data_IF_060333991237
#
_entry.id   IF_060333991237
#
_cell.length_a   1.000
_cell.length_b   1.000
_cell.length_c   1.000
_cell.angle_alpha   90.00
_cell.angle_beta   90.00
_cell.angle_gamma   90.00
#
_symmetry.space_group_name_H-M   'P 1'
#
loop_
_entity.id
_entity.type
_entity.pdbx_description
1 polymer ?
#
# COMPACT_ATOMS: atom_id res chain seq x y z
N UNK A 1 11.49 16.90 0.64
CA UNK A 1 10.51 17.08 0.04
C UNK A 1 9.61 18.21 0.76
N UNK A 2 9.74 19.68 0.81
CA UNK A 2 8.63 20.55 0.92
C UNK A 2 7.48 20.19 0.86
N UNK A 3 6.71 21.23 1.19
CA UNK A 3 4.64 20.81 1.32
C UNK A 3 4.47 20.99 0.28
N UNK A 4 5.05 22.14 -0.71
CA UNK A 4 4.82 22.35 -2.43
C UNK A 4 5.15 21.05 -3.09
N UNK A 5 6.55 20.70 -3.01
CA UNK A 5 6.47 18.93 -3.81
C UNK A 5 5.54 17.97 -3.41
N UNK A 6 5.40 17.96 -2.10
CA UNK A 6 4.37 16.51 -1.62
C UNK A 6 3.01 17.09 -2.22
N UNK A 7 2.74 18.20 -2.10
CA UNK A 7 1.35 18.75 -3.04
C UNK A 7 1.29 18.59 -4.55
N UNK A 8 2.51 18.64 -4.92
CA UNK A 8 2.84 18.77 -6.57
C UNK A 8 2.36 17.52 -7.00
N UNK A 9 3.55 16.43 -6.29
CA UNK A 9 3.34 14.56 -6.24
C UNK A 9 2.05 13.90 -6.30
N UNK A 10 0.91 14.76 -5.15
CA UNK A 10 -0.19 14.18 -5.10
C UNK A 10 -1.14 14.71 -6.12
N UNK A 11 -0.82 15.87 -7.07
CA UNK A 11 -1.61 16.22 -8.17
C UNK A 11 -1.48 15.23 -9.46
N UNK A 12 -0.02 15.23 -9.29
CA UNK A 12 0.45 14.48 -10.22
C UNK A 12 -0.36 12.71 -10.73
N UNK A 13 -0.27 12.64 -9.44
CA UNK A 13 -0.65 11.06 -8.83
C UNK A 13 -2.45 11.20 -9.49
N UNK A 14 -3.31 12.05 -8.94
CA UNK A 14 -4.65 11.76 -9.42
C UNK A 14 -4.66 12.15 -10.41
N UNK A 15 -3.76 12.79 -11.30
CA UNK A 15 -4.07 12.60 -12.70
C UNK A 15 -3.46 11.78 -13.49
N UNK A 16 -2.79 10.47 -12.87
CA UNK A 16 -2.82 9.22 -13.55
C UNK A 16 -3.99 8.43 -13.93
N UNK A 17 -5.51 8.59 -13.21
CA UNK A 17 -6.60 8.17 -12.74
C UNK A 17 -6.15 6.97 -12.44
N UNK A 18 -5.32 5.91 -11.64
CA UNK A 18 -5.29 4.59 -10.83
C UNK A 18 -6.61 4.58 -9.86
N UNK A 19 -7.02 3.71 -9.81
CA UNK A 19 -7.93 3.38 -8.32
C UNK A 19 -6.65 3.01 -7.38
N UNK A 20 -6.82 3.74 -6.06
CA UNK A 20 -5.88 3.61 -4.67
C UNK A 20 -6.40 2.79 -4.09
N UNK A 21 -5.85 1.78 -3.67
CA UNK A 21 -6.37 1.14 -2.52
C UNK A 21 -5.16 1.29 -1.66
N UNK A 22 -5.92 1.24 -0.58
CA UNK A 22 -4.88 1.72 0.70
C UNK A 22 -5.39 1.18 1.74
N UNK A 23 -4.71 0.26 2.79
CA UNK A 23 -4.86 -1.00 4.16
C UNK A 23 -4.13 -0.01 5.02
N UNK A 24 -5.08 0.49 6.27
CA UNK A 24 -4.36 1.74 6.91
C UNK A 24 -4.44 0.66 8.13
N UNK A 25 -3.29 0.06 8.58
CA UNK A 25 -3.23 -0.52 10.44
C UNK A 25 -3.35 0.83 11.44
N UNK A 26 -4.25 1.03 12.19
CA UNK A 26 -3.98 1.38 13.53
C UNK A 26 -4.33 0.80 14.95
N UNK A 27 -3.95 1.32 16.27
CA UNK A 27 -2.60 1.88 16.49
C UNK A 27 -1.42 0.92 16.09
N UNK A 28 -0.39 1.44 16.02
CA UNK A 28 0.45 0.53 15.35
C UNK A 28 2.14 1.18 16.84
N UNK A 29 2.19 -0.11 17.65
CA UNK A 29 3.54 0.35 18.61
C UNK A 29 4.48 0.70 17.47
N UNK A 30 5.91 1.41 18.19
CA UNK A 30 6.97 0.84 17.62
C UNK A 30 7.50 0.14 17.45
N UNK A 31 7.59 -0.64 18.44
CA UNK A 31 8.12 -2.25 18.14
C UNK A 31 7.70 -3.50 17.26
N UNK A 32 6.37 -3.03 17.00
CA UNK A 32 5.96 -3.96 16.00
C UNK A 32 5.26 -3.34 14.53
N UNK A 33 5.44 -2.40 13.65
CA UNK A 33 5.80 -2.11 12.73
C UNK A 33 5.83 -2.92 11.62
N UNK A 34 6.75 -3.98 11.44
CA UNK A 34 7.07 -5.07 10.68
C UNK A 34 5.67 -6.03 10.67
N UNK A 35 5.13 -5.98 11.89
CA UNK A 35 4.01 -7.02 12.29
C UNK A 35 3.06 -6.66 11.83
N UNK A 36 2.65 -5.46 12.05
CA UNK A 36 1.28 -4.08 11.62
C UNK A 36 1.38 -4.40 9.89
N UNK A 37 2.49 -3.92 9.29
CA UNK A 37 3.07 -3.95 7.91
C UNK A 37 2.30 -5.52 7.03
N UNK A 38 2.74 -6.48 7.41
CA UNK A 38 2.21 -7.75 7.30
C UNK A 38 0.82 -7.87 7.40
N UNK A 39 0.05 -7.92 8.48
CA UNK A 39 -1.43 -7.56 8.91
C UNK A 39 -2.19 -6.79 8.03
N UNK A 40 -1.70 -5.56 7.41
CA UNK A 40 -2.12 -4.65 6.51
C UNK A 40 -1.59 -5.45 4.59
N UNK A 41 -0.80 -5.99 4.62
CA UNK A 41 -0.31 -6.30 3.35
C UNK A 41 -1.57 -7.89 3.08
N UNK A 42 -1.37 -8.32 4.08
CA UNK A 42 -2.55 -9.46 4.29
C UNK A 42 -3.67 -9.22 3.93
N UNK A 43 -4.44 -8.29 4.37
CA UNK A 43 -5.61 -7.76 3.85
C UNK A 43 -5.76 -6.87 2.31
N UNK A 44 -4.75 -6.63 2.35
CA UNK A 44 -4.87 -5.81 0.62
C UNK A 44 -4.75 -7.00 -0.09
N UNK A 45 -3.83 -8.11 -0.24
CA UNK A 45 -3.92 -8.93 -1.06
C UNK A 45 -5.19 -9.17 -1.87
N UNK A 46 -6.13 -10.37 -0.47
CA UNK A 46 -7.60 -10.81 -1.13
C UNK A 46 -8.90 -9.59 -1.71
N UNK A 47 -8.54 -8.30 -1.35
CA UNK A 47 -8.88 -7.15 -1.54
C UNK A 47 -8.68 -6.46 -3.00
N UNK A 48 -7.19 -6.88 -3.62
CA UNK A 48 -6.34 -6.41 -5.00
C UNK A 48 -7.27 -7.84 -5.59
N UNK A 49 -7.17 -9.15 -5.25
CA UNK A 49 -7.44 -9.80 -5.95
C UNK A 49 -9.42 -9.81 -6.33
N UNK A 50 -10.16 -9.11 -5.09
CA UNK A 50 -11.16 -9.11 -5.96
C UNK A 50 -11.76 -8.16 -6.71
N UNK A 51 -11.00 -7.27 -7.01
CA UNK A 51 -10.93 -6.28 -8.23
C UNK A 51 -10.06 -6.91 -9.61
N UNK A 52 -9.67 -8.04 -9.36
CA UNK A 52 -9.29 -9.02 -10.82
C UNK A 52 -8.02 -8.99 -10.65
N UNK A 53 -6.97 -8.12 -9.91
CA UNK A 53 -5.48 -7.82 -9.79
C UNK A 53 -4.89 -9.12 -9.03
N UNK A 54 -4.08 -10.06 -10.42
CA UNK A 54 -3.11 -11.08 -9.93
C UNK A 54 -1.89 -10.99 -10.03
N UNK A 55 -1.29 -9.61 -9.84
CA UNK A 55 0.36 -9.37 -9.90
C UNK A 55 0.44 -7.93 -9.13
N UNK A 56 0.90 -8.04 -8.50
CA UNK A 56 1.58 -7.19 -7.57
C UNK A 56 3.19 -6.76 -7.49
N UNK A 57 3.25 -5.77 -7.66
CA UNK A 57 4.54 -4.89 -7.61
C UNK A 57 4.71 -4.11 -6.49
N UNK A 58 6.36 -4.14 -5.89
CA UNK A 58 6.41 -3.76 -4.70
C UNK A 58 8.26 -2.83 -4.46
N UNK A 59 7.89 -2.07 -4.33
CA UNK A 59 9.41 -1.40 -4.19
C UNK A 59 10.16 -2.57 -3.06
N UNK A 60 11.37 -3.06 -3.99
CA UNK A 60 12.26 -3.82 -3.13
C UNK A 60 12.96 -3.16 -1.55
N UNK A 61 13.18 -3.98 -0.62
CA UNK A 61 13.52 -3.58 0.41
C UNK A 61 15.15 -4.31 0.82
N UNK A 62 15.31 -4.54 2.32
CA UNK A 62 16.25 -5.56 1.97
C UNK A 62 16.06 -6.85 1.98
N UNK A 63 16.73 -7.95 1.49
CA UNK A 63 16.18 -9.40 0.71
C UNK A 63 15.47 -9.96 2.26
N UNK A 64 15.96 -10.36 3.00
CA UNK A 64 15.44 -10.47 4.12
C UNK A 64 13.72 -10.08 4.45
N UNK A 65 13.50 -8.49 4.75
CA UNK A 65 12.24 -8.25 4.22
C UNK A 65 11.39 -8.24 3.30
N UNK A 66 12.06 -8.50 1.95
CA UNK A 66 11.55 -9.02 0.52
C UNK A 66 10.95 -10.40 1.33
N UNK A 67 11.84 -10.85 1.42
CA UNK A 67 11.27 -12.82 1.78
C UNK A 67 10.48 -12.86 2.18
N UNK A 68 10.34 -12.16 3.91
CA UNK A 68 9.08 -11.74 4.38
C UNK A 68 7.55 -11.23 4.13
N UNK A 69 7.61 -10.32 2.90
CA UNK A 69 6.62 -9.70 2.04
C UNK A 69 5.91 -10.54 1.23
N UNK A 70 6.90 -11.99 0.78
CA UNK A 70 6.87 -12.91 -0.19
C UNK A 70 5.49 -14.19 0.85
N UNK A 71 6.44 -13.95 2.05
CA UNK A 71 5.84 -14.80 2.98
C UNK A 71 4.54 -14.77 3.13
N UNK A 72 4.52 -13.45 3.68
CA UNK A 72 3.01 -12.71 3.33
C UNK A 72 1.88 -13.05 2.93
N UNK A 73 1.99 -12.57 2.11
CA UNK A 73 1.44 -12.58 0.52
C UNK A 73 1.44 -14.32 -0.10
N UNK A 74 1.88 -15.47 0.37
CA UNK A 74 1.84 -16.58 0.36
C UNK A 74 0.82 -17.69 1.36
N UNK A 75 0.91 -16.45 2.67
CA UNK A 75 -0.14 -17.05 3.29
C UNK A 75 -1.56 -15.92 3.18
N UNK A 76 -1.34 -14.89 2.83
CA UNK A 76 -2.91 -14.43 2.52
C UNK A 76 -3.67 -14.90 1.28
N UNK A 77 -2.73 -15.63 0.40
CA UNK A 77 -3.41 -16.60 -0.79
C UNK A 77 -4.37 -17.93 -0.11
N UNK A 78 -4.48 -18.42 0.78
CA UNK A 78 -5.37 -19.43 1.48
C UNK A 78 -6.90 -18.46 1.63
N UNK A 79 -6.87 -17.11 1.66
CA UNK A 79 -8.03 -17.13 1.89
C UNK A 79 -8.62 -16.34 0.58
N UNK A 80 -8.20 -16.50 -0.87
CA UNK A 80 -8.76 -16.47 -2.38
C UNK A 80 -9.24 -17.71 -2.73
N UNK A 81 -9.93 -17.58 -3.52
CA UNK A 81 -10.87 -18.85 -4.10
C UNK A 81 -9.97 -20.00 -4.96
N UNK A 82 -10.15 -20.92 -4.53
CA UNK A 82 -9.44 -22.25 -4.96
C UNK A 82 -8.97 -22.06 -6.61
N UNK A 83 -7.56 -22.38 -6.79
CA UNK A 83 -6.64 -22.01 -7.69
C UNK A 83 -6.43 -20.34 -8.24
N UNK A 84 -6.78 -19.41 -7.34
CA UNK A 84 -6.23 -18.10 -7.51
C UNK A 84 -4.75 -18.10 -7.89
N UNK A 85 -4.70 -17.15 -9.16
CA UNK A 85 -3.02 -16.90 -9.47
C UNK A 85 -3.09 -15.36 -8.38
N UNK A 86 -1.76 -15.28 -7.75
CA UNK A 86 -1.26 -14.08 -6.76
C UNK A 86 0.13 -13.89 -6.60
N UNK A 87 0.73 -13.32 -7.98
CA UNK A 87 2.50 -13.30 -7.67
C UNK A 87 2.58 -11.49 -7.43
N UNK A 88 3.86 -12.05 -6.40
CA UNK A 88 3.97 -10.89 -5.69
C UNK A 88 6.04 -10.68 -6.91
N UNK A 89 6.18 -9.44 -6.64
CA UNK A 89 7.21 -9.30 -7.27
C UNK A 89 8.05 -8.01 -6.99
N UNK A 90 9.53 -8.02 -6.13
CA UNK A 90 9.86 -6.87 -5.70
C UNK A 90 10.78 -6.04 -6.49
N UNK A 91 11.12 -5.05 -6.63
CA UNK A 91 11.60 -4.33 -7.97
C UNK A 91 12.27 -3.22 -7.49
N UNK A 92 13.85 -3.09 -7.80
CA UNK A 92 13.95 -1.60 -7.95
C UNK A 92 13.11 -0.57 -7.95
N UNK A 93 13.42 0.54 -6.50
CA UNK A 93 12.43 2.09 -6.84
C UNK A 93 13.01 2.97 -8.24
N UNK A 94 14.19 2.26 -8.49
CA UNK A 94 14.81 3.32 -10.25
C UNK A 94 14.30 2.46 -11.21
N UNK A 95 13.81 0.99 -11.35
CA UNK A 95 13.21 0.48 -12.31
C UNK A 95 12.17 0.79 -12.52
N UNK A 96 11.08 0.82 -11.37
CA UNK A 96 9.53 1.24 -12.08
C UNK A 96 9.11 2.47 -10.80
N UNK A 97 9.05 3.97 -11.97
CA UNK A 97 8.83 5.09 -11.58
C UNK A 97 7.27 5.01 -10.74
N UNK A 98 6.45 3.77 -11.26
CA UNK A 98 4.86 3.66 -10.39
C UNK A 98 5.07 3.46 -8.88
N UNK A 99 6.26 2.64 -8.69
CA UNK A 99 6.43 2.61 -7.60
C UNK A 99 6.11 3.77 -6.30
N UNK A 100 6.88 4.91 -6.59
CA UNK A 100 6.47 5.71 -5.88
C UNK A 100 5.11 6.60 -5.81
N UNK A 101 4.60 5.80 -6.69
CA UNK A 101 2.82 6.38 -6.50
C UNK A 101 2.14 5.82 -5.33
N UNK A 102 2.29 4.89 -4.59
CA UNK A 102 1.97 3.94 -3.85
C UNK A 102 2.38 4.72 -2.47
N UNK A 103 3.73 5.19 -2.73
CA UNK A 103 4.08 5.64 -1.49
C UNK A 103 3.74 7.05 -1.36
N UNK A 104 3.21 7.93 -2.32
CA UNK A 104 2.11 9.44 -2.14
C UNK A 104 1.18 9.17 -2.05
N UNK A 105 0.33 7.99 -1.96
CA UNK A 105 -1.00 7.77 -1.80
C UNK A 105 -0.99 7.39 -0.11
N UNK A 106 -0.17 6.53 0.37
CA UNK A 106 0.40 6.27 1.46
C UNK A 106 0.30 7.49 2.40
N UNK A 107 1.78 8.38 1.45
CA UNK A 107 1.61 9.57 2.70
C UNK A 107 1.02 10.43 2.52
N UNK A 108 -0.10 10.56 1.71
CA UNK A 108 -1.31 11.64 1.64
C UNK A 108 -2.21 10.81 3.08
N UNK A 109 -2.39 9.79 2.64
CA UNK A 109 -3.25 9.23 3.33
C UNK A 109 -2.90 9.18 5.18
N UNK A 110 -1.71 9.52 5.64
CA UNK A 110 -1.13 9.36 6.81
C UNK A 110 -1.28 10.70 7.15
N UNK A 111 -0.99 11.67 6.39
CA UNK A 111 -0.54 12.95 6.50
C UNK A 111 -2.26 13.46 6.84
N UNK A 112 -3.33 13.05 6.43
CA UNK A 112 -4.48 13.07 6.75
C UNK A 112 -4.93 12.56 8.12
N UNK A 113 -4.67 11.90 8.19
CA UNK A 113 -4.58 10.69 9.62
C UNK A 113 -3.84 11.83 11.28
N UNK A 114 -2.93 12.34 10.40
CA UNK A 114 -2.10 13.09 11.41
C UNK A 114 -2.65 14.71 11.35
N UNK A 115 -3.91 15.39 10.71
CA UNK A 115 -4.55 16.49 10.94
C UNK A 115 -3.96 17.32 9.52
N UNK A 116 -3.94 16.70 8.47
CA UNK A 116 -3.32 17.55 7.07
C UNK A 116 -3.82 17.22 6.16
N UNK A 117 -5.15 17.10 5.48
CA UNK A 117 -5.69 16.83 4.61
C UNK A 117 -5.29 17.25 2.65
N UNK A 118 -4.69 18.14 2.85
CA UNK A 118 -4.71 18.57 1.60
C UNK A 118 -4.27 17.83 0.63
N UNK A 119 -3.20 16.83 0.84
CA UNK A 119 -2.67 16.27 -0.16
C UNK A 119 -4.17 14.55 -0.75
N UNK A 120 -4.74 14.30 0.71
CA UNK A 120 -5.96 13.62 0.44
C UNK A 120 -6.58 14.12 -0.24
N UNK A 121 -7.41 15.09 0.03
CA UNK A 121 -8.39 15.47 -0.88
C UNK A 121 -8.25 15.17 -2.63
N UNK A 122 -7.23 15.66 -2.91
CA UNK A 122 -6.61 15.64 -4.39
C UNK A 122 -7.03 14.13 -5.02
N UNK A 123 -6.66 13.33 -3.95
CA UNK A 123 -6.81 11.68 -4.17
C UNK A 123 -8.23 10.95 -4.01
N UNK A 124 -9.21 11.70 -3.27
CA UNK A 124 -10.31 11.15 -2.78
C UNK A 124 -11.34 10.36 -3.63
N UNK A 125 -11.54 10.85 -5.50
CA UNK A 125 -12.45 10.44 -5.83
C UNK A 125 -11.92 9.28 -6.30
N UNK A 126 -10.70 8.68 -6.32
CA UNK A 126 -10.08 7.36 -6.71
C UNK A 126 -9.05 6.38 -5.48
N UNK A 127 -9.71 6.91 -4.29
CA UNK A 127 -9.09 6.61 -2.97
C UNK A 127 -10.29 5.74 -1.98
N UNK A 128 -9.77 4.58 -2.10
CA UNK A 128 -10.19 3.22 -1.88
C UNK A 128 -9.72 2.93 -0.36
N UNK A 129 -10.13 3.33 1.16
CA UNK A 129 -9.28 2.88 2.25
C UNK A 129 -9.94 2.01 3.39
N UNK A 130 -9.13 1.07 3.57
CA UNK A 130 -9.42 -0.07 4.49
C UNK A 130 -8.80 0.21 5.33
N UNK A 131 -9.89 0.48 7.24
CA UNK A 131 -8.87 0.63 8.51
C UNK A 131 -8.82 -0.57 9.01
N UNK A 132 -7.90 -0.90 9.80
CA UNK A 132 -7.41 -2.45 10.00
C UNK A 132 -7.06 -1.91 11.92
N UNK A 133 -7.99 -2.31 12.55
CA UNK A 133 -8.19 -2.39 13.99
C UNK A 133 -6.02 -3.37 14.16
N UNK A 134 -5.13 -2.93 14.65
CA UNK A 134 -3.89 -3.84 14.95
C UNK A 134 -4.22 -3.72 16.53
N UNK A 135 -4.73 -5.04 16.54
CA UNK A 135 -4.49 -5.77 18.06
C UNK A 135 -3.30 -6.38 18.51
N UNK A 136 -2.34 -5.43 19.25
CA UNK A 136 -0.97 -5.87 18.70
C UNK A 136 -0.17 -5.10 20.42
#
# INVERSE_FOLDING_TARGET
MTSQEKHNAAKIVAELEGFHIVVVGTPVPRRRQERARALCLGKLVPELHSYGIDRLLMEGRSRALNERGVTTVRGARYELPKGAVFEIEHLPGSSEALLWAADIVAGAVRSSKEGSDNCRELLDARLYQIDLAIDC
#
